data_IF_983493888174
#
_entry.id   IF_983493888174
#
_cell.length_a   1.000
_cell.length_b   1.000
_cell.length_c   1.000
_cell.angle_alpha   90.00
_cell.angle_beta   90.00
_cell.angle_gamma   90.00
#
_symmetry.space_group_name_H-M   'P 1'
#
loop_
_entity.id
_entity.type
_entity.pdbx_description
1 polymer ?
#
# COMPACT_ATOMS: atom_id res chain seq x y z
N UNK A 1 -0.53 9.15 -6.01
CA UNK A 1 -1.60 9.01 -5.87
C UNK A 1 -2.54 9.49 -4.89
N UNK A 2 -4.28 9.51 -5.51
CA UNK A 2 -4.87 10.09 -4.53
C UNK A 2 -5.30 8.33 -3.44
N UNK A 3 -4.66 8.09 -2.16
CA UNK A 3 -5.23 6.79 -1.33
C UNK A 3 -6.65 7.33 -1.03
N UNK A 4 -6.92 7.97 -1.10
CA UNK A 4 -8.68 8.16 -0.69
C UNK A 4 -9.96 7.54 -1.84
N UNK A 5 -9.28 7.61 -3.09
CA UNK A 5 -10.03 6.80 -4.01
C UNK A 5 -10.75 5.47 -3.61
N UNK A 6 -11.41 5.04 -4.45
CA UNK A 6 -11.79 3.48 -3.80
C UNK A 6 -11.11 2.50 -4.92
N UNK A 7 -9.88 1.62 -3.87
CA UNK A 7 -8.90 0.78 -3.88
C UNK A 7 -9.77 -0.23 -3.35
N UNK A 8 -9.48 -1.86 -4.26
CA UNK A 8 -9.99 -3.04 -3.79
C UNK A 8 -8.48 -3.68 -3.89
N UNK A 9 -8.39 -4.84 -3.03
CA UNK A 9 -7.42 -5.46 -2.57
C UNK A 9 -8.46 -6.92 -2.46
N UNK A 10 -7.38 -7.71 -3.65
CA UNK A 10 -7.79 -9.00 -3.88
C UNK A 10 -6.18 -9.71 -3.97
N UNK A 11 -6.26 -11.00 -2.97
CA UNK A 11 -5.25 -11.87 -2.34
C UNK A 11 -3.72 -11.30 -2.54
N UNK A 12 -3.71 -9.80 -1.57
CA UNK A 12 -2.89 -9.27 -1.64
C UNK A 12 -2.30 -8.35 -3.12
N UNK A 13 -3.10 -8.32 -3.47
CA UNK A 13 -2.81 -7.40 -4.98
C UNK A 13 -4.10 -5.93 -4.91
N UNK A 14 -3.46 -5.07 -4.90
CA UNK A 14 -4.29 -3.66 -5.26
C UNK A 14 -4.53 -3.67 -6.57
N UNK A 15 -5.71 -2.58 -6.48
CA UNK A 15 -5.85 -2.30 -8.16
C UNK A 15 -6.99 -0.92 -7.97
N UNK A 16 -6.92 0.13 -8.68
CA UNK A 16 -7.95 1.56 -8.73
C UNK A 16 -8.52 1.24 -9.74
N UNK A 17 -10.05 0.88 -9.64
CA UNK A 17 -10.92 0.45 -10.34
C UNK A 17 -10.40 -0.52 -11.38
N UNK A 18 -10.33 -0.58 -12.21
CA UNK A 18 -9.23 -2.10 -13.29
C UNK A 18 -8.28 -1.98 -13.20
N UNK A 19 -7.43 -1.02 -12.81
CA UNK A 19 -6.27 -0.73 -13.04
C UNK A 19 -5.19 -1.19 -11.54
N UNK A 20 -4.29 -2.35 -12.07
CA UNK A 20 -3.34 -3.12 -11.28
C UNK A 20 -2.34 -1.93 -10.84
N UNK A 21 -2.16 -1.51 -9.47
CA UNK A 21 -1.09 -0.59 -8.61
C UNK A 21 -0.19 -1.79 -8.47
N UNK A 22 -0.13 -3.12 -7.57
CA UNK A 22 0.77 -3.56 -7.13
C UNK A 22 0.59 -4.70 -6.58
N UNK A 23 1.38 -5.61 -6.33
CA UNK A 23 1.41 -6.62 -5.80
C UNK A 23 2.39 -6.92 -4.14
N UNK A 24 1.36 -6.56 -2.95
CA UNK A 24 1.93 -6.70 -1.50
C UNK A 24 2.48 -8.38 -1.36
N UNK A 25 2.92 -7.81 -0.18
CA UNK A 25 3.53 -9.42 0.64
C UNK A 25 2.50 -10.37 0.84
N UNK A 26 1.26 -10.11 1.36
CA UNK A 26 -0.21 -10.18 1.49
C UNK A 26 -1.43 -9.39 1.61
N UNK A 27 -2.08 -10.13 1.85
CA UNK A 27 -4.03 -8.98 1.54
C UNK A 27 -4.03 -8.21 2.87
N UNK A 28 -3.06 -8.89 4.16
CA UNK A 28 -3.27 -7.97 5.36
C UNK A 28 -2.02 -6.51 5.30
N UNK A 29 -0.86 -7.09 4.34
CA UNK A 29 -0.07 -6.19 4.09
C UNK A 29 -0.97 -4.88 3.49
N UNK A 30 -1.38 -5.24 2.13
CA UNK A 30 -2.03 -4.32 1.42
C UNK A 30 -3.29 -3.53 2.07
N UNK A 31 -3.95 -3.75 3.04
CA UNK A 31 -4.96 -3.39 3.99
C UNK A 31 -3.80 -2.25 4.97
N UNK A 32 -3.05 -2.87 5.82
CA UNK A 32 -2.07 -2.17 6.87
C UNK A 32 -1.42 -0.60 5.86
N UNK A 33 -0.91 -0.82 4.45
CA UNK A 33 -0.44 0.09 3.67
C UNK A 33 -1.89 1.17 3.55
N UNK A 34 -2.26 0.77 2.79
CA UNK A 34 -4.00 1.55 2.77
C UNK A 34 -4.16 2.62 3.74
N UNK A 35 -4.02 2.16 5.33
CA UNK A 35 -4.52 2.71 6.81
C UNK A 35 -3.25 3.60 6.54
N UNK A 36 -2.37 2.80 6.70
CA UNK A 36 -1.13 4.17 6.68
C UNK A 36 -0.80 4.89 5.84
N UNK A 37 -1.35 5.07 4.46
CA UNK A 37 -1.35 6.01 3.65
C UNK A 37 -2.21 7.10 3.73
N UNK A 38 -3.79 6.41 3.98
CA UNK A 38 -5.29 7.35 4.39
C UNK A 38 -5.23 7.88 5.76
N UNK A 39 -4.57 7.34 6.55
CA UNK A 39 -4.00 8.10 8.30
C UNK A 39 -2.68 9.10 7.78
N UNK A 40 -2.22 8.69 6.66
CA UNK A 40 -1.28 9.88 6.90
C UNK A 40 0.04 9.63 7.91
N UNK A 41 0.42 8.13 8.23
CA UNK A 41 0.83 7.79 9.66
C UNK A 41 2.13 7.36 8.79
N UNK A 42 3.31 8.43 9.57
CA UNK A 42 4.58 7.82 9.04
C UNK A 42 5.16 6.72 9.54
N UNK A 43 5.72 6.22 9.08
CA UNK A 43 6.28 4.58 9.36
C UNK A 43 7.78 4.66 8.71
N UNK A 44 8.54 4.60 9.56
CA UNK A 44 9.88 4.40 8.68
C UNK A 44 10.75 2.88 8.90
N UNK A 45 10.15 2.04 9.40
CA UNK A 45 10.33 0.53 8.76
C UNK A 45 9.44 -0.46 9.27
N UNK A 46 9.77 -1.65 8.55
CA UNK A 46 8.84 -2.58 8.63
C UNK A 46 8.05 -3.12 10.09
N UNK A 47 9.39 -2.77 10.35
CA UNK A 47 9.32 -3.24 11.99
C UNK A 47 8.36 -2.52 12.95
N UNK A 48 7.69 -1.37 12.45
CA UNK A 48 6.37 -0.66 13.01
C UNK A 48 4.91 -0.89 12.47
N UNK A 49 5.30 -2.11 11.79
CA UNK A 49 4.10 -2.75 10.70
C UNK A 49 3.94 -3.73 11.38
N UNK A 50 2.39 -3.89 11.37
CA UNK A 50 2.68 -5.60 12.01
C UNK A 50 2.86 -7.12 10.96
N UNK A 51 2.40 -6.67 9.76
CA UNK A 51 2.69 -7.32 8.43
C UNK A 51 3.57 -6.83 6.76
N UNK A 52 3.75 -5.74 7.06
CA UNK A 52 4.39 -5.41 6.08
C UNK A 52 5.88 -5.73 6.19
N UNK A 53 6.55 -5.67 5.30
CA UNK A 53 8.17 -6.02 4.46
C UNK A 53 8.76 -4.76 3.89
N UNK A 54 9.39 -4.95 4.32
CA UNK A 54 10.46 -3.50 3.57
C UNK A 54 9.75 -3.17 2.49
N UNK A 55 9.96 -4.48 1.36
CA UNK A 55 9.49 -4.01 0.19
C UNK A 55 8.03 -4.08 -0.04
N UNK A 56 7.25 -4.22 1.23
CA UNK A 56 6.01 -3.29 0.51
C UNK A 56 5.78 -2.07 1.10
N UNK A 57 6.66 -1.38 1.78
CA UNK A 57 6.70 0.15 2.31
C UNK A 57 7.52 0.83 1.12
N UNK A 58 8.57 -0.28 0.44
CA UNK A 58 9.01 0.65 -0.98
C UNK A 58 8.32 0.69 -2.11
N UNK A 59 7.48 -0.54 -2.45
CA UNK A 59 6.47 -0.53 -3.28
C UNK A 59 5.63 0.80 -2.64
N UNK A 60 4.93 0.84 -2.17
CA UNK A 60 3.86 2.07 -1.68
C UNK A 60 4.64 3.47 -1.54
N UNK A 61 5.78 3.51 -1.80
CA UNK A 61 6.52 4.96 -1.63
C UNK A 61 6.86 4.70 -3.39
N UNK A 62 7.34 4.07 -4.43
CA UNK A 62 6.77 3.83 -6.02
C UNK A 62 5.65 4.23 -6.32
N UNK A 63 4.50 3.65 -5.92
CA UNK A 63 3.30 3.77 -6.38
C UNK A 63 2.98 5.57 -5.78
N UNK A 64 3.74 6.35 -4.86
CA UNK A 64 3.00 7.18 -4.60
C UNK A 64 3.64 8.55 -5.82
N UNK A 65 5.29 8.44 -5.79
CA UNK A 65 5.69 8.81 -6.55
C UNK A 65 5.82 9.18 -8.19
N UNK A 66 5.56 7.81 -8.50
CA UNK A 66 4.45 7.15 -9.97
C UNK A 66 3.61 8.12 -10.58
N UNK A 67 3.01 8.58 -8.94
CA UNK A 67 1.26 8.93 -9.80
C UNK A 67 1.22 10.75 -8.70
N UNK A 68 2.74 11.28 -9.12
CA UNK A 68 2.91 12.52 -8.88
C UNK A 68 3.26 13.59 -10.14
#
# INVERSE_FOLDING_TARGET
MDWYQELTINNGTMYAGSRWIGSFSSHEAALEIMSIRREQRTVYSARETHCCTESDLELAEAINFDER
#
